data_IF_657516138049
#
_entry.id   IF_657516138049
#
_cell.length_a   1.000
_cell.length_b   1.000
_cell.length_c   1.000
_cell.angle_alpha   90.00
_cell.angle_beta   90.00
_cell.angle_gamma   90.00
#
_symmetry.space_group_name_H-M   'P 1'
#
loop_
_entity.id
_entity.type
_entity.pdbx_description
1 polymer ?
#
# COMPACT_ATOMS: atom_id res chain seq x y z
N UNK A 1 7.91 5.75 -14.48
CA UNK A 1 7.04 4.84 -14.98
C UNK A 1 7.90 3.46 -14.57
N UNK A 2 7.08 2.36 -14.08
CA UNK A 2 7.80 1.26 -13.54
C UNK A 2 6.76 0.06 -13.85
N UNK A 3 6.95 -1.20 -14.64
CA UNK A 3 6.05 -1.80 -14.19
C UNK A 3 5.45 -2.27 -13.09
N UNK A 4 4.00 -2.66 -13.83
CA UNK A 4 3.55 -2.92 -11.98
C UNK A 4 3.04 -4.38 -12.13
N UNK A 5 2.02 -5.13 -11.10
CA UNK A 5 1.71 -6.59 -11.09
C UNK A 5 2.32 -7.30 -11.81
N UNK A 6 1.95 -8.80 -12.10
CA UNK A 6 2.67 -9.90 -12.63
C UNK A 6 4.21 -9.13 -13.40
N UNK A 7 3.55 -8.15 -14.25
CA UNK A 7 4.65 -7.92 -15.09
C UNK A 7 6.30 -7.27 -14.41
N UNK A 8 5.97 -6.95 -13.52
CA UNK A 8 7.02 -5.68 -12.48
C UNK A 8 7.05 -7.38 -11.02
N UNK A 9 6.63 -8.03 -11.33
CA UNK A 9 7.01 -9.00 -9.67
C UNK A 9 6.61 -10.44 -9.74
N UNK A 10 6.39 -10.60 -10.93
CA UNK A 10 6.67 -12.14 -10.97
C UNK A 10 7.91 -12.65 -10.81
N UNK A 11 8.28 -13.71 -9.32
CA UNK A 11 8.88 -14.48 -9.14
C UNK A 11 9.19 -16.16 -9.01
N UNK A 12 9.65 -16.56 -9.86
CA UNK A 12 10.34 -17.60 -9.88
C UNK A 12 11.29 -18.55 -9.35
N UNK A 13 12.69 -17.82 -8.91
CA UNK A 13 13.30 -18.00 -8.61
C UNK A 13 14.20 -18.11 -9.49
N UNK A 14 14.25 -17.96 -10.75
CA UNK A 14 14.61 -18.17 -12.13
C UNK A 14 15.18 -16.81 -12.62
N UNK A 15 16.51 -16.86 -13.28
CA UNK A 15 17.15 -15.75 -14.39
C UNK A 15 15.88 -14.93 -14.67
N UNK A 16 14.80 -16.04 -15.94
CA UNK A 16 13.97 -15.21 -16.57
C UNK A 16 12.63 -14.70 -15.83
N UNK A 17 12.63 -14.80 -14.34
CA UNK A 17 11.77 -14.57 -13.65
C UNK A 17 12.05 -14.13 -12.34
N UNK A 18 12.71 -13.36 -11.95
CA UNK A 18 14.06 -13.21 -10.51
C UNK A 18 13.27 -12.25 -9.35
N UNK A 19 11.70 -11.72 -9.87
CA UNK A 19 11.00 -10.83 -8.86
C UNK A 19 11.71 -9.38 -9.05
N UNK A 20 11.15 -8.91 -8.61
CA UNK A 20 11.33 -7.06 -8.54
C UNK A 20 11.75 -6.29 -9.52
N UNK A 21 11.52 -7.06 -10.63
CA UNK A 21 11.69 -5.86 -12.21
C UNK A 21 11.22 -4.48 -12.28
N UNK A 22 9.81 -4.41 -11.63
CA UNK A 22 9.45 -3.19 -10.74
C UNK A 22 10.36 -1.49 -10.33
N UNK A 23 10.96 -2.83 -8.80
CA UNK A 23 11.69 -1.90 -8.54
C UNK A 23 13.24 -1.81 -9.25
N UNK A 24 13.19 -2.39 -10.04
CA UNK A 24 14.63 -2.22 -10.75
C UNK A 24 14.29 -1.35 -12.02
N UNK A 25 13.34 -1.01 -12.38
CA UNK A 25 13.10 -0.09 -13.36
C UNK A 25 13.37 1.24 -12.58
N UNK A 26 12.60 1.07 -11.34
CA UNK A 26 12.06 2.70 -10.71
C UNK A 26 14.58 2.88 -10.04
N UNK A 27 14.95 1.84 -9.77
CA UNK A 27 16.45 2.10 -9.95
C UNK A 27 16.88 2.64 -11.56
N UNK A 28 16.71 2.41 -12.61
CA UNK A 28 16.71 2.75 -13.72
C UNK A 28 16.76 4.20 -13.45
N UNK A 29 15.39 4.36 -13.69
CA UNK A 29 15.10 5.87 -13.92
C UNK A 29 15.69 6.29 -12.79
N UNK A 30 15.95 6.64 -11.38
CA UNK A 30 16.80 6.97 -10.79
C UNK A 30 18.35 7.27 -11.25
N UNK A 31 18.99 6.56 -11.61
CA UNK A 31 20.26 6.57 -12.24
C UNK A 31 19.98 7.67 -13.43
N UNK A 32 18.92 7.70 -14.07
CA UNK A 32 18.69 8.38 -15.67
C UNK A 32 18.82 9.48 -14.69
N UNK A 33 18.08 9.87 -13.51
CA UNK A 33 17.86 11.25 -13.15
C UNK A 33 19.15 12.30 -13.05
N UNK A 34 19.79 10.85 -11.94
CA UNK A 34 21.27 11.13 -11.51
C UNK A 34 22.28 11.57 -12.72
N UNK A 35 22.02 11.04 -14.22
CA UNK A 35 22.92 11.39 -14.74
C UNK A 35 22.56 12.70 -15.53
N UNK A 36 21.17 12.98 -16.07
CA UNK A 36 20.34 13.51 -17.18
C UNK A 36 19.99 15.45 -16.02
N UNK A 37 19.61 15.45 -14.62
CA UNK A 37 18.86 15.92 -14.58
C UNK A 37 19.60 17.83 -14.23
N UNK A 38 20.66 17.57 -14.16
CA UNK A 38 21.65 18.87 -14.81
C UNK A 38 21.16 19.13 -15.89
N UNK A 39 21.50 18.43 -16.65
CA UNK A 39 20.64 19.57 -18.38
C UNK A 39 19.55 20.23 -18.31
N UNK A 40 18.54 19.85 -16.76
CA UNK A 40 17.06 20.88 -16.88
C UNK A 40 16.76 21.36 -16.41
N UNK A 41 18.30 22.19 -14.72
CA UNK A 41 18.70 22.80 -14.56
C UNK A 41 18.14 22.24 -12.72
N UNK A 42 18.47 20.89 -12.15
CA UNK A 42 18.26 20.18 -11.55
C UNK A 42 19.62 19.83 -10.59
N UNK A 43 19.92 19.84 -9.41
CA UNK A 43 20.89 19.18 -8.67
C UNK A 43 21.19 17.62 -8.36
N UNK A 44 22.13 16.60 -9.19
CA UNK A 44 21.93 15.29 -9.31
C UNK A 44 22.14 14.75 -8.05
N UNK A 45 22.76 15.83 -7.13
CA UNK A 45 23.30 15.17 -5.92
C UNK A 45 21.98 16.08 -4.86
N UNK A 46 20.49 16.47 -5.27
CA UNK A 46 19.97 17.28 -4.66
C UNK A 46 18.24 16.52 -4.88
N UNK A 47 18.29 15.19 -4.73
CA UNK A 47 17.24 14.32 -5.84
C UNK A 47 16.29 13.97 -4.17
N UNK A 48 15.17 14.48 -4.12
CA UNK A 48 14.47 14.08 -2.82
C UNK A 48 13.39 12.99 -3.15
N UNK A 49 13.16 11.70 -2.67
CA UNK A 49 12.05 10.35 -3.89
C UNK A 49 11.15 10.60 -2.33
N UNK A 50 9.70 10.54 -3.09
CA UNK A 50 8.66 11.12 -2.56
C UNK A 50 7.59 9.91 -2.75
N UNK A 51 6.84 9.10 -2.37
CA UNK A 51 6.07 8.43 -2.89
C UNK A 51 4.46 8.45 -1.90
N UNK A 52 3.30 7.75 -2.36
CA UNK A 52 2.41 7.35 -1.77
C UNK A 52 1.66 6.11 -1.81
N UNK A 53 1.41 5.06 -0.75
CA UNK A 53 0.99 3.63 -0.99
C UNK A 53 1.91 2.71 -1.49
N UNK A 54 1.69 2.46 -2.32
CA UNK A 54 3.14 0.96 -2.82
C UNK A 54 4.14 1.97 -3.24
N UNK A 55 4.10 3.61 -3.84
CA UNK A 55 5.42 4.45 -4.13
C UNK A 55 6.04 4.71 -2.85
N UNK A 56 5.90 4.73 -1.79
CA UNK A 56 6.04 4.83 -0.23
C UNK A 56 6.71 3.99 -0.01
N UNK A 57 6.58 2.28 -0.23
CA UNK A 57 7.21 1.37 0.08
C UNK A 57 7.91 0.84 -0.70
N UNK A 58 8.17 1.38 -2.12
CA UNK A 58 9.29 1.23 -3.32
C UNK A 58 10.55 2.65 -2.76
N UNK A 59 10.09 3.34 -1.99
CA UNK A 59 10.59 4.54 -1.27
C UNK A 59 11.86 4.17 -0.33
N UNK A 60 11.78 3.04 -0.05
CA UNK A 60 12.03 1.92 1.21
C UNK A 60 11.33 1.67 2.73
N UNK A 61 9.70 2.47 2.88
CA UNK A 61 8.89 2.28 3.44
C UNK A 61 8.08 0.89 3.45
N UNK A 62 9.03 -0.41 3.28
CA UNK A 62 8.19 -1.96 3.20
C UNK A 62 7.97 -2.35 4.17
N UNK A 63 7.28 -1.55 5.68
CA UNK A 63 7.04 -2.34 6.47
C UNK A 63 5.62 -3.01 6.73
N UNK A 64 4.53 -2.21 5.83
CA UNK A 64 3.76 -2.72 6.11
C UNK A 64 2.97 -4.48 5.08
N UNK A 65 2.37 -4.99 5.91
CA UNK A 65 1.96 -6.26 5.87
C UNK A 65 1.72 -6.74 4.04
N UNK A 66 1.47 -5.80 3.53
CA UNK A 66 1.37 -5.68 1.85
C UNK A 66 2.37 -5.30 1.03
N UNK A 67 3.15 -4.68 1.32
CA UNK A 67 4.14 -4.17 0.46
C UNK A 67 5.66 -5.62 0.38
N UNK A 68 5.59 -6.52 0.77
CA UNK A 68 6.22 -7.61 0.43
C UNK A 68 5.90 -8.99 0.63
N UNK A 69 5.99 -10.13 -0.37
CA UNK A 69 5.55 -11.41 -0.56
C UNK A 69 6.76 -12.08 -0.26
N UNK A 70 6.46 -13.38 0.70
CA UNK A 70 7.35 -14.54 0.63
C UNK A 70 7.15 -14.85 -0.93
N UNK A 71 8.79 -15.45 -0.73
CA UNK A 71 9.41 -16.12 -2.44
C UNK A 71 8.30 -17.81 -2.79
N UNK A 72 8.22 -18.28 -1.59
CA UNK A 72 7.05 -19.54 -1.64
C UNK A 72 5.58 -19.21 -1.93
N UNK A 73 5.25 -18.49 -1.69
CA UNK A 73 3.92 -17.71 -1.87
C UNK A 73 3.60 -17.27 -3.46
N UNK A 74 4.76 -16.43 -3.89
CA UNK A 74 4.70 -15.93 -5.49
C UNK A 74 5.02 -17.32 -6.21
N UNK A 75 5.94 -18.06 -5.87
CA UNK A 75 5.49 -19.44 -7.23
C UNK A 75 4.10 -20.16 -6.71
N UNK A 76 3.88 -20.46 -5.60
CA UNK A 76 2.25 -20.77 -5.54
C UNK A 76 0.95 -20.20 -6.72
N UNK A 77 1.42 -18.80 -6.70
CA UNK A 77 0.45 -17.80 -7.25
C UNK A 77 0.81 -18.08 -8.24
N UNK A 78 2.11 -18.14 -9.09
CA UNK A 78 2.42 -18.28 -10.41
C UNK A 78 1.87 -19.71 -10.67
N UNK A 79 1.80 -20.64 -10.31
CA UNK A 79 1.30 -21.96 -10.10
C UNK A 79 -0.01 -22.35 -10.67
N UNK A 80 -1.03 -21.12 -9.64
CA UNK A 80 -2.41 -21.02 -10.15
C UNK A 80 -2.60 -20.04 -10.95
N UNK A 81 -1.74 -19.15 -11.04
CA UNK A 81 -1.89 -18.52 -12.84
C UNK A 81 -2.12 -19.58 -13.82
N UNK A 82 -1.09 -20.17 -13.65
CA UNK A 82 -0.75 -21.10 -14.59
C UNK A 82 -1.97 -22.11 -14.94
N UNK A 83 -3.03 -22.41 -14.11
CA UNK A 83 -3.68 -23.58 -14.31
C UNK A 83 -4.93 -22.57 -15.30
N UNK A 84 -5.07 -21.36 -15.15
CA UNK A 84 -6.12 -20.43 -15.66
C UNK A 84 -5.52 -19.80 -17.38
N UNK A 85 -4.49 -19.99 -17.22
CA UNK A 85 -3.44 -19.74 -18.37
C UNK A 85 -3.17 -20.78 -19.52
N UNK A 86 -3.70 -22.05 -18.52
CA UNK A 86 -3.09 -23.18 -19.84
C UNK A 86 -1.90 -23.76 -19.78
N UNK A 87 -1.07 -23.33 -19.06
CA UNK A 87 0.27 -23.92 -19.16
C UNK A 87 1.29 -25.08 -18.95
N UNK A 88 0.37 -25.87 -18.69
CA UNK A 88 -0.01 -27.54 -18.45
C UNK A 88 1.37 -27.50 -17.44
N UNK A 89 1.44 -26.59 -16.32
CA UNK A 89 2.33 -26.51 -15.33
C UNK A 89 1.32 -26.28 -14.03
N UNK A 90 1.61 -27.14 -12.94
CA UNK A 90 0.41 -27.24 -11.93
C UNK A 90 0.98 -27.14 -10.92
N UNK A 91 0.83 -26.71 -9.77
CA UNK A 91 0.86 -26.97 -8.21
C UNK A 91 0.82 -27.99 -7.72
N UNK A 92 -0.22 -29.15 -8.08
CA UNK A 92 -0.01 -30.85 -8.05
C UNK A 92 1.23 -31.20 -8.60
N UNK A 93 1.81 -30.84 -9.53
CA UNK A 93 3.46 -31.44 -9.68
C UNK A 93 4.39 -31.43 -8.61
N UNK A 94 4.95 -32.44 -8.28
CA UNK A 94 5.71 -32.68 -7.76
C UNK A 94 6.97 -31.97 -7.95
N UNK A 95 7.46 -31.70 -8.53
CA UNK A 95 8.53 -31.09 -9.60
C UNK A 95 7.86 -29.97 -10.83
N UNK A 96 7.75 -28.91 -10.31
CA UNK A 96 6.87 -28.06 -11.47
C UNK A 96 7.95 -27.74 -12.35
N UNK A 97 7.78 -27.88 -13.89
CA UNK A 97 8.90 -27.26 -14.40
C UNK A 97 8.50 -25.39 -14.98
N UNK A 98 9.25 -25.17 -13.69
CA UNK A 98 9.00 -23.51 -13.72
C UNK A 98 9.63 -22.64 -15.24
N UNK A 99 10.30 -23.13 -15.13
CA UNK A 99 11.08 -22.37 -17.04
C UNK A 99 10.56 -22.95 -17.96
N UNK A 100 9.28 -24.15 -17.57
CA UNK A 100 8.43 -23.88 -18.84
C UNK A 100 7.16 -22.87 -18.71
N UNK A 101 7.28 -22.75 -17.62
CA UNK A 101 5.92 -22.17 -16.94
C UNK A 101 6.29 -20.82 -17.46
N UNK A 102 7.44 -20.39 -17.33
CA UNK A 102 8.10 -18.41 -17.77
C UNK A 102 7.49 -18.33 -19.47
N UNK A 103 8.01 -19.78 -19.73
CA UNK A 103 7.68 -19.59 -21.24
C UNK A 103 6.61 -19.67 -22.00
N UNK A 104 5.76 -20.13 -21.09
CA UNK A 104 4.28 -20.18 -21.04
C UNK A 104 3.52 -18.91 -21.08
N UNK A 105 3.87 -18.70 -19.92
CA UNK A 105 2.91 -17.48 -19.67
C UNK A 105 3.59 -15.92 -20.29
N UNK A 106 4.99 -15.83 -20.73
CA UNK A 106 5.63 -15.06 -21.70
C UNK A 106 4.76 -15.03 -22.96
N UNK A 107 4.33 -16.55 -23.47
CA UNK A 107 3.43 -16.21 -24.66
C UNK A 107 2.19 -16.13 -24.64
N UNK A 108 1.55 -15.97 -23.34
CA UNK A 108 0.21 -15.64 -22.75
C UNK A 108 -0.35 -14.62 -23.69
N UNK A 109 -1.80 -14.20 -23.62
CA UNK A 109 -2.24 -12.53 -23.91
C UNK A 109 -2.06 -12.46 -22.73
N UNK A 110 -1.50 -10.50 -22.82
CA UNK A 110 -1.37 -10.02 -22.02
C UNK A 110 -3.38 -9.92 -21.17
N UNK A 111 -3.88 -9.63 -21.73
CA UNK A 111 -5.48 -9.71 -21.34
C UNK A 111 -5.93 -11.03 -20.44
N UNK A 112 -5.40 -12.45 -20.96
CA UNK A 112 -5.99 -13.21 -20.06
C UNK A 112 -4.66 -13.52 -18.78
N UNK A 113 -3.87 -13.14 -18.76
CA UNK A 113 -3.03 -12.94 -17.41
C UNK A 113 -3.67 -11.51 -16.66
N UNK A 114 -4.00 -10.43 -17.20
CA UNK A 114 -4.27 -9.68 -16.11
C UNK A 114 -5.53 -10.04 -15.65
N UNK A 115 -6.57 -10.91 -16.39
CA UNK A 115 -8.08 -11.23 -16.10
C UNK A 115 -8.12 -12.41 -14.97
N UNK A 116 -6.69 -12.94 -15.51
CA UNK A 116 -6.60 -13.98 -14.08
C UNK A 116 -5.36 -13.88 -12.90
N UNK A 117 -5.09 -12.51 -13.27
CA UNK A 117 -3.66 -12.39 -12.08
C UNK A 117 -3.99 -12.19 -10.23
N UNK A 118 -5.49 -11.84 -10.53
CA UNK A 118 -5.91 -11.99 -9.30
C UNK A 118 -6.12 -13.60 -8.15
N UNK A 119 -5.44 -13.70 -7.89
CA UNK A 119 -5.08 -15.62 -7.25
C UNK A 119 -5.80 -15.67 -5.94
N UNK A 120 -5.71 -14.35 -5.21
CA UNK A 120 -5.97 -14.00 -3.60
C UNK A 120 -7.50 -13.50 -4.01
N UNK A 121 -7.68 -13.37 -2.34
CA UNK A 121 -9.04 -12.43 -2.11
C UNK A 121 -9.04 -11.84 -0.81
N UNK A 122 -7.88 -11.76 -0.15
CA UNK A 122 -8.00 -11.35 1.01
C UNK A 122 -7.90 -10.33 1.44
N UNK A 123 -7.99 -9.35 2.44
CA UNK A 123 -8.35 -7.91 2.27
C UNK A 123 -7.06 -7.34 2.16
N UNK A 124 -6.60 -6.40 1.40
CA UNK A 124 -4.84 -5.99 0.97
C UNK A 124 -3.97 -6.85 0.84
N UNK A 125 -4.33 -8.45 0.22
CA UNK A 125 -3.02 -9.11 -0.37
C UNK A 125 -3.19 -9.12 -1.73
N UNK A 126 -2.30 -8.36 -1.96
CA UNK A 126 -1.84 -7.72 -2.89
C UNK A 126 -1.39 -9.09 -4.18
N UNK A 127 -1.45 -9.65 -5.40
CA UNK A 127 -0.92 -11.17 -5.61
C UNK A 127 0.55 -10.61 -5.93
N UNK A 128 1.28 -9.49 -6.46
CA UNK A 128 2.54 -9.17 -6.91
C UNK A 128 3.04 -8.21 -6.49
N UNK A 129 3.53 -8.53 -5.44
CA UNK A 129 4.55 -7.48 -4.77
C UNK A 129 5.98 -7.57 -4.38
N UNK A 130 7.00 -6.60 -4.18
CA UNK A 130 8.13 -7.06 -3.78
C UNK A 130 8.42 -8.31 -3.15
N UNK A 131 9.49 -8.72 -3.31
CA UNK A 131 10.13 -10.22 -2.94
C UNK A 131 11.65 -10.09 -2.20
N UNK A 132 12.20 -10.92 -1.20
CA UNK A 132 13.86 -10.46 -1.14
C UNK A 132 13.96 -11.84 -1.94
N UNK A 133 14.92 -11.22 -3.23
CA UNK A 133 15.49 -11.89 -4.06
C UNK A 133 16.81 -12.07 -3.72
N UNK A 134 17.43 -11.63 -2.69
CA UNK A 134 18.56 -11.57 -2.49
C UNK A 134 19.64 -10.59 -3.54
N UNK A 135 19.27 -9.96 -4.24
CA UNK A 135 19.61 -9.22 -5.37
C UNK A 135 19.64 -7.56 -4.78
N UNK A 136 18.35 -7.29 -5.40
CA UNK A 136 17.56 -6.05 -4.66
C UNK A 136 17.69 -5.79 -3.21
N UNK A 137 16.77 -6.93 -2.44
CA UNK A 137 16.58 -6.52 -1.47
C UNK A 137 17.51 -7.80 -0.79
N UNK A 138 18.36 -7.66 0.09
CA UNK A 138 19.44 -8.89 0.18
C UNK A 138 18.86 -9.51 1.64
N UNK A 139 17.52 -9.00 2.71
CA UNK A 139 16.83 -9.51 3.11
C UNK A 139 15.74 -8.81 3.85
N UNK A 140 15.06 -8.97 4.62
CA UNK A 140 13.86 -8.92 5.33
C UNK A 140 13.46 -7.07 5.87
N UNK A 141 12.79 -6.28 5.10
CA UNK A 141 12.92 -4.94 5.09
C UNK A 141 13.23 -4.74 6.86
N UNK A 142 12.52 -5.41 7.64
CA UNK A 142 12.30 -4.88 8.88
C UNK A 142 13.54 -5.83 9.97
N UNK A 143 14.29 -6.34 9.34
CA UNK A 143 15.82 -6.64 9.79
C UNK A 143 16.76 -6.15 9.21
N UNK A 144 16.64 -5.08 7.84
CA UNK A 144 17.94 -4.49 7.27
C UNK A 144 17.36 -3.24 8.65
N UNK A 145 15.98 -2.35 8.92
CA UNK A 145 15.95 -1.56 10.00
C UNK A 145 16.32 -1.71 11.17
N UNK A 146 16.15 -3.01 11.86
CA UNK A 146 16.16 -3.56 13.23
C UNK A 146 18.33 -3.47 13.11
N UNK A 147 18.67 -3.71 12.17
CA UNK A 147 20.02 -3.81 12.28
C UNK A 147 20.67 -2.44 11.89
N UNK A 148 20.11 -1.40 11.56
CA UNK A 148 20.60 -0.31 11.10
C UNK A 148 21.31 -0.11 9.33
N UNK A 149 21.04 -1.43 8.68
CA UNK A 149 21.47 -1.32 7.14
C UNK A 149 20.59 -0.50 6.20
N UNK A 150 20.58 0.21 6.39
CA UNK A 150 19.63 1.46 5.47
C UNK A 150 20.19 2.85 5.45
N UNK A 151 20.04 3.67 4.31
CA UNK A 151 20.90 5.03 4.48
C UNK A 151 20.09 5.75 5.23
N UNK A 152 21.43 6.45 6.30
CA UNK A 152 21.24 7.51 6.81
C UNK A 152 20.51 9.09 6.48
N UNK A 153 19.20 9.31 6.42
CA UNK A 153 19.17 10.97 5.75
C UNK A 153 17.63 11.42 6.64
N UNK A 154 17.61 12.55 6.48
CA UNK A 154 16.09 12.93 6.88
C UNK A 154 14.91 12.45 6.22
N UNK A 155 13.96 12.20 6.90
CA UNK A 155 12.47 11.97 6.64
C UNK A 155 11.12 12.46 6.84
N UNK A 156 10.07 12.68 5.90
CA UNK A 156 9.36 13.24 6.14
C UNK A 156 8.45 11.78 5.81
N UNK A 157 6.96 11.28 6.46
CA UNK A 157 6.51 10.75 6.46
C UNK A 157 4.96 10.87 7.22
N UNK A 158 3.99 9.96 7.23
CA UNK A 158 2.59 10.04 7.79
C UNK A 158 1.76 9.58 7.33
N UNK A 159 0.67 9.17 7.85
CA UNK A 159 -0.75 8.93 7.98
C UNK A 159 -1.67 9.80 7.57
N UNK A 160 -2.80 9.56 7.07
CA UNK A 160 -4.32 10.11 6.63
C UNK A 160 -4.72 9.48 8.49
N UNK A 161 -6.35 9.94 8.25
CA UNK A 161 -7.13 10.05 9.42
C UNK A 161 -7.61 8.66 9.02
N UNK A 162 -8.71 8.46 7.93
CA UNK A 162 -8.78 6.91 7.48
C UNK A 162 -8.43 5.93 6.25
N UNK A 163 -7.07 5.35 6.67
CA UNK A 163 -6.49 5.05 5.41
C UNK A 163 -6.97 3.73 5.18
N UNK A 164 -8.30 3.00 5.74
CA UNK A 164 -8.21 1.86 5.34
C UNK A 164 -9.74 1.81 4.54
N UNK A 165 -10.81 2.79 5.01
CA UNK A 165 -12.24 2.45 4.71
C UNK A 165 -12.36 2.81 3.40
N UNK A 166 -11.08 2.94 2.40
CA UNK A 166 -11.62 3.34 1.02
C UNK A 166 -10.99 2.05 0.81
N UNK A 167 -10.13 0.82 0.85
CA UNK A 167 -10.45 -0.54 0.60
C UNK A 167 -11.32 -1.56 0.90
N UNK A 168 -12.24 -1.34 2.37
CA UNK A 168 -12.92 -1.66 2.71
C UNK A 168 -14.10 -1.86 1.83
N UNK A 169 -14.37 -0.29 1.56
CA UNK A 169 -15.50 -0.52 0.42
C UNK A 169 -15.85 -1.29 -0.62
N UNK A 170 -14.39 -1.51 -1.47
CA UNK A 170 -14.12 -2.70 -2.60
C UNK A 170 -14.29 -4.51 -2.29
N UNK A 171 -13.70 -4.47 -0.67
CA UNK A 171 -13.93 -6.11 -0.56
C UNK A 171 -14.67 -6.54 0.65
N UNK A 172 -15.57 -5.57 1.15
CA UNK A 172 -17.22 -6.82 1.66
C UNK A 172 -18.04 -6.20 0.80
N UNK A 173 -18.51 -6.93 -0.22
CA UNK A 173 -19.65 -6.86 -0.99
C UNK A 173 -21.07 -6.83 -0.59
N UNK A 174 -20.87 -7.59 0.62
CA UNK A 174 -22.18 -8.42 1.07
C UNK A 174 -22.63 -7.42 2.70
N UNK A 175 -21.83 -5.99 2.79
CA UNK A 175 -21.81 -5.59 3.86
C UNK A 175 -21.86 -3.94 3.23
N UNK A 176 -21.09 -3.24 2.23
CA UNK A 176 -20.92 -2.63 1.17
C UNK A 176 -21.36 -2.93 -0.50
N UNK A 177 -22.53 -3.13 -0.31
CA UNK A 177 -22.78 -3.07 -2.01
C UNK A 177 -22.37 -1.52 -2.49
N UNK A 178 -21.56 -1.27 -3.72
CA UNK A 178 -21.29 -0.21 -4.36
C UNK A 178 -21.92 0.45 -4.90
N UNK A 179 -22.90 0.06 -4.99
CA UNK A 179 -24.67 1.19 -5.47
C UNK A 179 -24.94 1.97 -4.46
N UNK A 180 -25.28 1.24 -3.12
CA UNK A 180 -25.32 1.97 -1.56
C UNK A 180 -24.30 2.57 -0.79
N UNK A 181 -22.77 2.76 -1.41
CA UNK A 181 -22.01 3.27 -0.82
C UNK A 181 -22.41 4.90 -0.79
N UNK A 182 -22.63 5.13 -1.75
CA UNK A 182 -22.97 6.80 -2.35
C UNK A 182 -24.07 6.95 -1.64
N UNK A 183 -24.84 6.19 -1.23
CA UNK A 183 -26.75 6.56 -0.60
C UNK A 183 -27.08 6.30 0.28
N UNK A 184 -26.25 5.47 1.76
CA UNK A 184 -26.32 4.96 2.51
C UNK A 184 -25.26 5.71 3.26
N UNK A 185 -25.75 6.14 4.36
CA UNK A 185 -24.37 6.50 5.72
C UNK A 185 -24.47 5.55 6.77
N UNK A 186 -25.19 4.62 6.96
CA UNK A 186 -24.95 3.61 8.08
C UNK A 186 -25.21 2.52 7.34
N UNK A 187 -23.80 1.48 7.43
CA UNK A 187 -23.54 0.38 7.26
C UNK A 187 -23.79 -0.92 7.76
N UNK A 188 -23.10 -0.11 9.38
CA UNK A 188 -22.93 -1.41 10.46
C UNK A 188 -23.32 -1.23 11.61
N UNK A 189 -25.08 -1.31 11.55
CA UNK A 189 -25.86 -0.67 12.43
C UNK A 189 -26.01 -1.95 13.59
N UNK A 190 -25.68 -2.86 13.32
CA UNK A 190 -25.98 -3.34 14.81
C UNK A 190 -24.06 -4.61 14.69
N UNK A 191 -24.05 -5.33 16.13
CA UNK A 191 -22.98 -5.84 16.29
C UNK A 191 -22.66 -7.15 15.64
N UNK A 192 -23.66 -7.68 15.14
CA UNK A 192 -23.20 -9.10 14.10
C UNK A 192 -22.69 -8.24 12.53
N UNK A 193 -23.11 -7.61 12.21
CA UNK A 193 -22.16 -6.91 11.26
C UNK A 193 -21.28 -7.00 11.27
N UNK A 194 -20.73 -5.90 12.48
CA UNK A 194 -19.59 -5.23 12.57
C UNK A 194 -18.36 -6.53 13.12
N UNK A 195 -18.96 -7.64 13.52
CA UNK A 195 -18.18 -8.66 13.64
C UNK A 195 -17.93 -9.97 12.22
N UNK A 196 -18.90 -10.07 11.52
CA UNK A 196 -18.95 -10.16 10.51
C UNK A 196 -17.51 -9.48 9.81
N UNK A 197 -17.78 -8.36 9.65
CA UNK A 197 -17.16 -7.47 8.96
C UNK A 197 -15.92 -7.68 9.22
N UNK A 198 -15.41 -7.71 10.42
CA UNK A 198 -13.95 -7.73 11.19
C UNK A 198 -13.56 -9.21 10.78
N UNK A 199 -14.54 -10.30 11.02
CA UNK A 199 -13.78 -11.72 10.65
C UNK A 199 -13.36 -11.51 8.99
N UNK A 200 -14.30 -11.17 7.89
CA UNK A 200 -14.47 -11.15 7.26
C UNK A 200 -12.84 -10.57 6.34
N UNK A 201 -12.38 -8.98 7.45
CA UNK A 201 -11.61 -8.30 6.71
C UNK A 201 -10.10 -8.84 7.43
N UNK A 202 -10.37 -9.83 8.62
CA UNK A 202 -9.01 -10.56 9.04
C UNK A 202 -8.28 -11.00 8.23
N UNK A 203 -6.84 -11.17 8.40
CA UNK A 203 -6.14 -11.73 7.80
C UNK A 203 -6.07 -13.49 8.29
N UNK A 204 -6.05 -14.46 7.29
CA UNK A 204 -7.12 -16.08 7.61
C UNK A 204 -5.80 -16.48 8.52
N UNK A 205 -4.45 -16.45 8.86
CA UNK A 205 -3.92 -16.75 10.12
C UNK A 205 -4.47 -16.53 11.23
N UNK A 206 -5.39 -15.32 11.41
CA UNK A 206 -5.60 -14.66 12.29
C UNK A 206 -7.16 -14.79 12.75
N UNK A 207 -7.95 -15.25 11.75
CA UNK A 207 -9.30 -15.52 11.63
C UNK A 207 -9.57 -16.66 12.87
N UNK A 208 -8.88 -17.77 12.41
CA UNK A 208 -9.44 -19.21 13.55
C UNK A 208 -8.67 -18.79 14.90
N UNK A 209 -8.00 -17.79 15.38
CA UNK A 209 -7.37 -17.62 16.44
C UNK A 209 -8.62 -16.78 17.70
N UNK A 210 -8.80 -17.16 18.38
CA UNK A 210 -10.01 -16.87 19.41
C UNK A 210 -9.90 -15.93 20.33
N UNK A 211 -8.45 -15.82 20.73
CA UNK A 211 -8.07 -14.85 21.50
C UNK A 211 -7.28 -13.68 20.86
N UNK A 212 -6.50 -13.79 19.27
CA UNK A 212 -6.19 -12.81 18.18
C UNK A 212 -7.59 -11.92 18.31
N UNK A 213 -8.63 -12.44 17.51
CA UNK A 213 -9.74 -12.00 17.44
C UNK A 213 -10.66 -10.97 18.36
N UNK A 214 -10.39 -11.80 19.95
CA UNK A 214 -11.16 -11.11 21.08
C UNK A 214 -9.95 -9.93 21.67
N UNK A 215 -8.72 -9.99 21.50
CA UNK A 215 -7.97 -8.95 21.45
C UNK A 215 -8.19 -7.78 20.75
N UNK A 216 -8.51 -7.92 19.41
CA UNK A 216 -8.72 -6.94 18.11
C UNK A 216 -10.31 -6.40 18.71
N UNK A 217 -11.25 -6.99 18.74
CA UNK A 217 -12.28 -6.39 19.23
C UNK A 217 -12.35 -5.63 20.59
N UNK A 218 -11.51 -6.11 21.76
CA UNK A 218 -11.36 -5.49 22.54
C UNK A 218 -10.63 -4.00 22.55
N UNK A 219 -9.53 -4.16 21.59
CA UNK A 219 -9.08 -3.04 21.31
C UNK A 219 -9.54 -1.67 20.61
N UNK A 220 -10.66 -2.27 20.04
CA UNK A 220 -11.00 -1.25 18.92
C UNK A 220 -12.72 -0.78 19.34
N UNK A 221 -12.92 -1.20 20.70
CA UNK A 221 -14.24 -1.21 20.95
C UNK A 221 -14.14 -0.03 22.10
N UNK A 222 -14.87 1.21 21.77
CA UNK A 222 -15.08 2.17 23.05
C UNK A 222 -15.85 1.47 24.01
N UNK A 223 -16.07 1.56 25.33
CA UNK A 223 -16.64 0.70 26.19
C UNK A 223 -17.87 1.82 26.75
N UNK A 224 -16.81 3.05 27.23
CA UNK A 224 -17.19 4.29 27.35
C UNK A 224 -18.92 4.91 26.97
N UNK A 225 -18.59 5.00 25.46
CA UNK A 225 -19.77 5.44 24.36
C UNK A 225 -20.42 4.30 24.13
N UNK A 226 -21.71 4.52 23.87
CA UNK A 226 -22.67 3.56 23.00
C UNK A 226 -22.36 3.50 21.66
N UNK A 227 -22.35 1.82 21.49
CA UNK A 227 -22.22 2.08 20.17
C UNK A 227 -22.65 2.58 19.18
N UNK A 228 -23.08 2.65 18.08
CA UNK A 228 -23.63 3.75 16.89
C UNK A 228 -23.07 3.26 15.42
N UNK A 229 -23.63 3.17 14.51
CA UNK A 229 -23.41 2.66 13.10
C UNK A 229 -22.13 3.33 12.88
N UNK A 230 -21.88 4.81 13.16
CA UNK A 230 -20.77 5.40 12.90
C UNK A 230 -19.50 4.96 13.59
N UNK A 231 -19.86 4.64 14.92
CA UNK A 231 -18.48 4.82 15.76
C UNK A 231 -17.74 2.83 14.95
N UNK A 232 -18.79 2.45 14.66
CA UNK A 232 -18.69 0.96 14.02
C UNK A 232 -17.93 0.88 13.05
N UNK A 233 -18.13 1.77 12.07
CA UNK A 233 -17.44 1.59 10.64
C UNK A 233 -15.93 2.52 11.18
N UNK A 234 -15.97 3.41 11.95
CA UNK A 234 -14.63 4.56 12.50
C UNK A 234 -13.60 3.16 13.07
N UNK A 235 -14.59 2.56 13.84
CA UNK A 235 -13.50 1.19 14.54
C UNK A 235 -13.02 0.02 13.46
N UNK A 236 -14.03 -0.18 12.74
CA UNK A 236 -13.53 -0.88 11.66
C UNK A 236 -12.22 -0.31 10.48
N UNK A 237 -12.48 0.73 10.44
CA UNK A 237 -11.60 2.08 9.95
C UNK A 237 -10.42 1.79 10.63
N UNK A 238 -10.40 2.40 11.74
CA UNK A 238 -8.75 2.10 12.61
C UNK A 238 -8.40 0.73 12.74
N UNK A 239 -8.86 -0.20 12.79
CA UNK A 239 -8.62 -1.80 13.04
C UNK A 239 -7.68 -2.06 11.81
N UNK A 240 -8.04 -1.63 10.91
CA UNK A 240 -7.32 -2.01 9.28
C UNK A 240 -6.26 -0.87 8.88
N UNK A 241 -6.81 0.05 9.56
CA UNK A 241 -5.86 1.59 8.79
C UNK A 241 -4.72 1.20 9.67
N UNK A 242 -4.51 1.11 10.94
CA UNK A 242 -3.36 0.55 12.15
C UNK A 242 -2.80 -0.18 11.01
N UNK A 243 -3.21 -1.16 11.18
CA UNK A 243 -2.43 -2.70 11.01
C UNK A 243 -2.32 -2.77 9.42
N UNK A 244 -2.46 -1.92 8.60
CA UNK A 244 -2.14 -1.85 6.73
C UNK A 244 -1.20 -0.90 6.58
N UNK A 245 -1.05 0.36 7.59
CA UNK A 245 -0.83 1.76 7.16
C UNK A 245 0.07 2.29 8.05
N UNK A 246 -0.62 2.82 9.51
CA UNK A 246 -0.28 3.71 10.17
C UNK A 246 0.81 3.50 11.25
N UNK A 247 0.57 1.82 11.62
CA UNK A 247 1.77 1.06 12.54
C UNK A 247 2.88 0.74 11.94
N UNK A 248 2.86 0.57 10.33
CA UNK A 248 3.92 0.21 9.58
C UNK A 248 5.04 1.87 9.35
N UNK A 249 3.91 2.51 9.12
CA UNK A 249 4.83 3.98 8.95
C UNK A 249 5.21 4.49 10.28
N UNK A 250 4.55 4.50 11.43
CA UNK A 250 5.32 4.49 12.52
C UNK A 250 6.54 3.66 13.20
N UNK A 251 6.60 2.40 12.71
CA UNK A 251 7.46 1.53 13.10
C UNK A 251 8.64 2.01 12.09
N UNK A 252 8.48 2.08 10.68
CA UNK A 252 9.69 2.66 10.15
C UNK A 252 10.52 4.24 10.10
N UNK A 253 9.40 5.53 11.15
CA UNK A 253 9.97 6.76 11.83
C UNK A 253 11.04 6.18 12.82
N UNK A 254 10.17 5.24 13.36
CA UNK A 254 10.79 5.13 14.98
C UNK A 254 12.46 4.20 14.68
N UNK A 255 12.60 3.24 13.69
CA UNK A 255 13.76 2.82 13.21
C UNK A 255 14.82 3.99 12.68
N UNK A 256 14.30 4.87 12.01
CA UNK A 256 15.57 5.86 11.79
C UNK A 256 15.04 6.66 12.82
N UNK A 257 14.79 7.30 13.54
CA UNK A 257 15.10 7.94 14.73
C UNK A 257 15.75 7.05 15.39
N UNK A 258 15.72 6.08 15.69
CA UNK A 258 16.34 4.93 16.84
C UNK A 258 18.08 4.79 16.11
N UNK A 259 18.72 5.51 14.95
CA UNK A 259 19.53 4.92 13.96
C UNK A 259 20.19 6.45 14.21
N UNK A 260 19.41 7.21 14.82
CA UNK A 260 20.15 9.09 14.66
C UNK A 260 19.44 9.91 13.45
N UNK A 261 18.51 9.43 12.25
CA UNK A 261 18.05 9.88 11.31
C UNK A 261 17.19 10.85 12.09
N UNK A 262 16.94 12.28 11.20
CA UNK A 262 15.73 13.26 11.74
C UNK A 262 14.38 13.11 10.90
N UNK A 263 13.74 12.45 12.09
CA UNK A 263 12.22 12.53 11.23
C UNK A 263 11.29 13.67 11.64
N UNK A 264 10.30 13.67 10.42
CA UNK A 264 9.28 14.24 10.58
C UNK A 264 7.92 13.56 10.45
N UNK A 265 7.46 13.62 11.24
CA UNK A 265 5.97 13.06 11.12
C UNK A 265 5.04 13.70 10.52
N UNK A 266 3.97 13.62 10.07
CA UNK A 266 2.69 14.37 9.57
C UNK A 266 0.97 13.39 10.16
N UNK A 267 0.28 13.57 10.33
CA UNK A 267 -0.74 12.92 10.31
C UNK A 267 -1.54 13.94 9.92
N UNK A 268 -2.34 13.36 8.51
CA UNK A 268 -3.11 14.47 7.77
C UNK A 268 -4.45 14.16 7.56
N UNK A 269 -5.12 15.35 8.30
CA UNK A 269 -6.79 15.28 8.75
C UNK A 269 -7.92 15.69 8.12
N UNK A 270 -7.62 16.69 7.03
CA UNK A 270 -7.82 17.71 5.90
C UNK A 270 -9.19 16.51 5.44
N UNK A 271 -10.38 16.74 5.40
CA UNK A 271 -11.25 15.91 4.00
C UNK A 271 -11.53 17.04 3.55
N UNK A 272 -11.42 16.95 1.99
CA UNK A 272 -11.41 17.81 1.08
C UNK A 272 -13.42 18.54 0.79
N UNK A 273 -13.18 19.53 0.55
CA UNK A 273 -14.26 19.97 -0.04
C UNK A 273 -14.82 19.92 -1.81
N UNK A 274 -13.71 18.64 -2.32
CA UNK A 274 -13.81 18.33 -3.52
C UNK A 274 -13.80 17.14 -3.68
N UNK A 275 -14.21 15.98 -2.50
CA UNK A 275 -13.76 14.70 -2.31
C UNK A 275 -14.81 14.11 -2.50
N UNK A 276 -15.40 13.87 -3.83
CA UNK A 276 -16.49 12.96 -4.46
C UNK A 276 -17.30 11.94 -3.38
N UNK A 277 -16.30 11.23 -2.42
CA UNK A 277 -16.93 9.96 -1.53
C UNK A 277 -17.52 10.58 -0.73
N UNK A 278 -18.31 10.02 -0.15
CA UNK A 278 -19.34 9.85 1.12
C UNK A 278 -18.98 10.57 2.44
N UNK A 279 -19.58 11.51 2.75
CA UNK A 279 -18.96 11.94 3.87
C UNK A 279 -18.53 11.13 5.84
N UNK A 280 -19.21 10.25 5.71
CA UNK A 280 -18.88 9.11 6.57
C UNK A 280 -17.74 7.85 5.91
N UNK A 281 -16.71 8.15 4.91
CA UNK A 281 -15.78 8.25 4.80
C UNK A 281 -14.79 8.80 5.24
N UNK A 282 -14.81 9.96 6.04
CA UNK A 282 -13.36 11.14 6.47
C UNK A 282 -12.41 11.00 5.50
N UNK A 283 -10.89 10.93 6.01
CA UNK A 283 -9.85 11.62 5.43
C UNK A 283 -9.36 10.41 4.73
N UNK A 284 -9.90 9.99 3.50
CA UNK A 284 -9.17 9.09 2.76
C UNK A 284 -7.74 8.59 2.78
N UNK A 285 -7.61 6.85 2.35
CA UNK A 285 -5.80 7.48 1.29
C UNK A 285 -5.29 8.19 0.51
N UNK A 286 -4.89 8.47 0.40
CA UNK A 286 -4.18 9.09 -1.08
C UNK A 286 -4.26 10.48 -1.20
N UNK A 287 -5.70 10.94 0.00
CA UNK A 287 -6.41 12.39 -0.97
C UNK A 287 -5.55 13.46 -0.02
N UNK A 288 -4.07 12.92 0.29
CA UNK A 288 -3.15 14.43 0.69
C UNK A 288 -2.41 14.55 -0.27
N UNK A 289 -2.61 14.12 -1.81
CA UNK A 289 -1.96 13.91 -2.65
C UNK A 289 -2.12 15.03 -3.33
N UNK A 290 -3.44 15.62 -3.57
CA UNK A 290 -4.38 16.47 -4.24
C UNK A 290 -3.28 17.87 -3.83
N UNK A 291 -3.28 17.98 -2.08
CA UNK A 291 -3.16 19.10 -1.53
C UNK A 291 -1.44 19.25 -1.77
N UNK A 292 -0.55 18.33 -2.12
CA UNK A 292 0.82 17.96 -2.07
C UNK A 292 1.42 18.75 -3.40
N UNK A 293 0.88 18.13 -4.45
CA UNK A 293 1.07 18.73 -5.64
C UNK A 293 0.25 19.88 -6.06
N UNK A 294 -0.66 20.42 -5.19
CA UNK A 294 -1.33 21.82 -5.75
C UNK A 294 -2.01 22.17 -5.90
N UNK A 295 -2.88 21.06 -6.27
CA UNK A 295 -4.16 20.80 -6.65
C UNK A 295 -5.15 21.87 -5.99
N UNK A 296 -5.11 22.31 -5.18
CA UNK A 296 -5.68 23.72 -4.55
C UNK A 296 -5.95 24.76 -5.10
N UNK A 297 -4.80 25.37 -5.50
CA UNK A 297 -4.25 26.37 -6.66
C UNK A 297 -4.14 26.51 -7.68
N UNK A 298 -5.05 24.92 -8.47
CA UNK A 298 -5.44 24.86 -9.60
C UNK A 298 -7.46 25.68 -9.87
N UNK A 299 -7.42 27.09 -9.21
CA UNK A 299 -8.56 27.82 -9.43
C UNK A 299 -9.44 27.55 -10.72
N UNK A 300 -8.82 27.17 -11.93
CA UNK A 300 -9.39 26.78 -12.93
C UNK A 300 -10.31 26.10 -13.03
N UNK A 301 -9.89 25.07 -12.46
CA UNK A 301 -10.72 23.45 -12.46
C UNK A 301 -11.58 22.91 -11.19
N UNK A 302 -10.92 23.67 -9.98
CA UNK A 302 -11.54 23.06 -8.89
C UNK A 302 -11.83 24.02 -7.47
N UNK A 303 -12.88 24.03 -7.11
CA UNK A 303 -13.50 25.27 -6.19
C UNK A 303 -13.48 25.05 -4.59
N UNK A 304 -12.11 24.80 -4.23
CA UNK A 304 -11.90 24.30 -2.65
C UNK A 304 -11.52 26.02 -2.17
N UNK A 305 -11.76 25.77 -1.01
CA UNK A 305 -11.93 26.89 -0.10
C UNK A 305 -10.43 27.52 0.38
N UNK A 306 -10.50 28.65 0.78
CA UNK A 306 -9.24 29.37 1.23
C UNK A 306 -8.53 28.81 2.35
N UNK A 307 -9.09 28.10 3.14
CA UNK A 307 -8.28 27.66 4.11
C UNK A 307 -7.48 26.46 3.49
N UNK A 308 -8.00 25.47 2.73
CA UNK A 308 -7.97 24.32 1.80
C UNK A 308 -6.51 24.89 0.45
N UNK A 309 -6.17 26.10 0.23
CA UNK A 309 -5.14 26.66 -0.74
C UNK A 309 -4.11 26.89 0.22
N UNK A 310 -4.38 27.50 1.17
CA UNK A 310 -3.47 27.69 2.25
C UNK A 310 -2.80 26.31 2.57
N UNK A 311 -3.36 25.17 3.23
CA UNK A 311 -3.34 24.17 3.14
C UNK A 311 -2.34 23.56 2.26
N UNK A 312 -2.83 23.59 0.69
CA UNK A 312 -2.11 23.10 -0.29
C UNK A 312 -0.71 23.86 -0.36
N UNK A 313 -0.64 24.93 -0.10
CA UNK A 313 0.55 25.78 -0.54
C UNK A 313 1.67 25.61 0.78
N UNK A 314 1.23 25.36 1.69
CA UNK A 314 2.44 25.23 2.82
C UNK A 314 2.33 23.53 2.97
N UNK A 315 1.84 22.59 2.56
CA UNK A 315 2.53 21.28 2.18
C UNK A 315 3.13 21.18 0.51
N UNK A 316 2.96 21.69 -0.27
CA UNK A 316 3.67 22.34 -1.44
C UNK A 316 5.14 22.36 -0.95
N UNK A 317 4.84 23.64 -0.10
CA UNK A 317 6.35 24.14 0.69
C UNK A 317 7.27 23.92 1.38
N UNK A 318 6.67 22.54 2.29
CA UNK A 318 6.87 22.01 2.67
C UNK A 318 8.18 20.65 2.01
N UNK A 319 7.19 19.83 1.22
CA UNK A 319 8.50 19.00 0.66
C UNK A 319 9.83 19.58 -0.40
N UNK A 320 9.44 20.94 -1.06
CA UNK A 320 10.72 21.73 -1.39
C UNK A 320 11.86 22.26 -0.29
N UNK A 321 11.65 22.09 0.92
CA UNK A 321 12.40 22.09 1.65
C UNK A 321 12.95 20.68 2.57
N UNK A 322 12.71 19.60 2.07
CA UNK A 322 13.30 18.43 2.27
C UNK A 322 14.39 17.65 1.69
N UNK A 323 15.26 17.30 2.16
CA UNK A 323 16.74 16.59 2.38
C UNK A 323 17.11 16.32 0.33
N UNK A 324 17.87 17.03 0.07
CA UNK A 324 18.81 16.14 -0.99
C UNK A 324 19.55 14.95 -0.88
N UNK A 325 19.36 14.27 -1.90
CA UNK A 325 20.08 12.85 -2.08
C UNK A 325 21.70 13.06 -2.45
N UNK A 326 22.28 13.26 -1.08
CA UNK A 326 23.61 13.07 -0.87
C UNK A 326 24.23 11.72 -0.49
#
# INVERSE_FOLDING_TARGET
NYRVSLFGFLYLGLADAPGNAGLLDQLEALKWVHRNIAAFGGDPADVTLFGESAGAASSGAATAPWALENADVLIERALLLSEACQCNVTIRDRNPDLLALVRCLQQAPVSQLLQHEWVTYEFLDFPWTPVVDHYFLTEQPKALLESGQFKKCELLLGSNHDESIYFIVYYVDKIFKRDEVFTKQEFLVDDRLFEQAVYALLPQKYRKNPIVHRAILFEYTDFDRPATAQRRQQALDKMFGDYHFTCGVNEFARRFRDHGSPVYSYYFTQRSSEQQWPEWMGVLHGYEINYVFGEPLNVKQFAYTEAEKRLGSTLHALLGKLCPYR
#
